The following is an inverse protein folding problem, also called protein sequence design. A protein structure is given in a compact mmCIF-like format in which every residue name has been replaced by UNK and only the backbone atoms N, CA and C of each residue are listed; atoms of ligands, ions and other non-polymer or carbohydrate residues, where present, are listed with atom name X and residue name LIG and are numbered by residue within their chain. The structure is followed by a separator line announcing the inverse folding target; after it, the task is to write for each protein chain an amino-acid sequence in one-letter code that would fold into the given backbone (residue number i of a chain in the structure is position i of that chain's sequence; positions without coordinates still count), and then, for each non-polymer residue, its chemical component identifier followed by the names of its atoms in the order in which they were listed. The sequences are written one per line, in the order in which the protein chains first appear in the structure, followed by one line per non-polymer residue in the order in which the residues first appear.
data_IF_086988094451
#
_entry.id   IF_086988094451
#
_cell.length_a   1.000
_cell.length_b   1.000
_cell.length_c   1.000
_cell.angle_alpha   90.00
_cell.angle_beta   90.00
_cell.angle_gamma   90.00
#
_symmetry.space_group_name_H-M   'P 1'
#
loop_
_entity.id
_entity.type
_entity.pdbx_description
1 polymer ?
#
# COMPACT_ATOMS: atom_id res chain seq x y z
N UNK A 1 -8.86 23.19 7.20
CA UNK A 1 -7.66 21.90 7.37
C UNK A 1 -6.75 22.24 8.64
N UNK A 2 -6.66 20.81 9.34
CA UNK A 2 -5.50 20.86 10.35
C UNK A 2 -4.35 20.63 9.59
N UNK A 3 -3.37 21.57 9.14
CA UNK A 3 -1.96 21.01 9.00
C UNK A 3 -0.92 20.19 10.19
N UNK A 4 -0.74 20.25 11.39
CA UNK A 4 -0.73 19.61 12.29
C UNK A 4 -1.00 18.82 12.75
N UNK A 5 -2.43 17.90 12.06
CA UNK A 5 -2.88 16.72 12.22
C UNK A 5 -2.49 15.99 10.74
N UNK A 6 -2.18 16.60 9.65
CA UNK A 6 -1.77 15.81 8.50
C UNK A 6 -0.11 15.50 8.83
N UNK A 7 0.67 16.68 9.37
CA UNK A 7 1.96 16.14 9.52
C UNK A 7 2.27 15.47 10.45
N UNK A 8 1.49 15.06 11.66
CA UNK A 8 1.13 13.71 12.34
C UNK A 8 1.04 12.28 11.65
N UNK A 9 0.05 12.73 11.02
CA UNK A 9 -0.53 11.57 10.30
C UNK A 9 0.71 11.02 9.52
N UNK A 10 1.36 11.60 8.78
CA UNK A 10 2.45 10.90 7.76
C UNK A 10 3.58 10.95 8.41
N UNK A 11 4.06 11.65 9.94
CA UNK A 11 5.34 10.53 10.38
C UNK A 11 4.62 9.49 11.14
N UNK A 12 3.63 9.32 11.30
CA UNK A 12 3.11 8.28 12.40
C UNK A 12 3.22 7.13 11.12
N UNK A 13 2.54 7.45 10.02
CA UNK A 13 2.49 5.80 8.97
C UNK A 13 3.76 5.80 8.83
N UNK A 14 4.71 6.73 8.73
CA UNK A 14 6.18 6.51 8.03
C UNK A 14 7.07 5.52 8.92
N UNK A 15 6.77 6.58 10.08
CA UNK A 15 7.49 5.51 11.08
C UNK A 15 6.94 4.05 11.94
N UNK A 16 5.79 3.96 11.00
CA UNK A 16 5.73 2.90 11.71
C UNK A 16 5.37 1.64 10.51
N UNK A 17 5.61 2.41 9.59
CA UNK A 17 6.06 1.12 8.11
C UNK A 17 7.47 1.31 8.10
N UNK A 18 8.37 2.01 8.45
CA UNK A 18 10.08 1.54 8.46
C UNK A 18 10.34 0.75 9.77
N UNK A 19 9.55 0.91 10.91
CA UNK A 19 9.57 -0.21 11.47
C UNK A 19 8.91 -1.51 11.91
N UNK A 20 7.48 -1.69 11.02
CA UNK A 20 7.27 -2.79 10.63
C UNK A 20 8.34 -3.27 9.53
N UNK A 21 9.07 -3.00 8.37
CA UNK A 21 9.88 -3.35 7.85
C UNK A 21 11.32 -3.77 8.38
N UNK A 22 11.98 -2.67 9.42
CA UNK A 22 12.86 -2.83 9.65
C UNK A 22 12.54 -4.12 10.86
N UNK A 23 11.67 -4.53 11.52
CA UNK A 23 11.05 -5.77 12.27
C UNK A 23 11.34 -7.12 11.39
N UNK A 24 10.91 -6.75 10.51
CA UNK A 24 10.93 -8.20 9.36
C UNK A 24 12.00 -8.72 8.62
N UNK A 25 13.04 -8.08 8.47
CA UNK A 25 14.29 -7.93 8.37
C UNK A 25 15.28 -8.91 9.26
N UNK A 26 14.64 -8.60 10.57
CA UNK A 26 15.56 -9.53 12.13
C UNK A 26 14.65 -10.88 11.74
N UNK A 27 13.84 -10.66 11.13
CA UNK A 27 12.90 -12.00 11.51
C UNK A 27 13.92 -13.35 10.33
N UNK A 28 13.94 -12.80 9.22
CA UNK A 28 14.20 -13.63 7.67
C UNK A 28 15.83 -14.15 7.48
N UNK A 29 15.83 -15.13 8.33
CA UNK A 29 17.31 -15.38 8.37
C UNK A 29 17.94 -16.40 7.32
N UNK A 30 16.86 -17.06 6.63
CA UNK A 30 17.08 -17.78 5.00
C UNK A 30 16.63 -16.70 3.80
N UNK A 31 17.22 -17.47 2.74
CA UNK A 31 16.57 -17.10 1.78
C UNK A 31 14.99 -17.34 1.52
N UNK A 32 14.65 -18.70 1.87
CA UNK A 32 13.13 -18.93 2.27
C UNK A 32 12.11 -18.05 2.63
N UNK A 33 13.00 -17.70 3.92
CA UNK A 33 12.04 -16.58 4.96
C UNK A 33 12.09 -15.33 4.31
N UNK A 34 13.09 -14.87 2.99
CA UNK A 34 12.84 -13.63 2.32
C UNK A 34 12.00 -13.37 1.29
N UNK A 35 12.43 -14.59 0.69
CA UNK A 35 11.86 -15.15 -1.10
C UNK A 35 9.97 -15.39 -0.31
N UNK A 36 9.43 -15.96 0.15
CA UNK A 36 8.95 -17.10 0.27
C UNK A 36 7.72 -16.68 1.37
N UNK A 37 8.36 -15.99 2.31
CA UNK A 37 7.67 -16.17 3.62
C UNK A 37 7.53 -17.03 4.54
N UNK A 38 8.74 -18.24 4.39
CA UNK A 38 8.14 -20.03 4.52
C UNK A 38 6.52 -20.48 4.32
N UNK A 39 6.24 -19.59 3.60
CA UNK A 39 4.47 -20.41 2.92
C UNK A 39 4.40 -20.26 4.18
N UNK A 40 4.31 -19.03 4.90
CA UNK A 40 3.47 -18.78 6.61
C UNK A 40 2.28 -17.79 6.08
N UNK A 41 2.26 -16.91 4.69
CA UNK A 41 1.35 -16.24 5.13
C UNK A 41 0.31 -16.46 4.22
N UNK A 42 -0.85 -16.54 4.87
CA UNK A 42 -2.23 -16.81 4.67
C UNK A 42 -2.76 -16.25 3.48
N UNK A 43 -3.81 -17.01 2.32
CA UNK A 43 -3.92 -16.15 0.98
C UNK A 43 -5.03 -14.63 0.98
N UNK A 44 -5.78 -14.62 2.50
CA UNK A 44 -6.07 -12.47 2.18
C UNK A 44 -5.08 -11.95 2.62
N UNK A 45 -3.65 -12.22 2.98
CA UNK A 45 -2.75 -11.33 4.02
C UNK A 45 -1.62 -11.54 2.01
N UNK A 46 -1.73 -12.08 1.17
CA UNK A 46 -1.28 -12.38 -0.19
C UNK A 46 -1.81 -11.19 -0.53
N UNK A 47 -3.08 -11.57 -0.48
CA UNK A 47 -3.80 -10.98 -1.56
C UNK A 47 -4.34 -9.45 -1.27
N UNK A 48 -4.21 -9.49 -0.15
CA UNK A 48 -4.19 -7.96 0.46
C UNK A 48 -2.83 -7.37 -0.33
N UNK A 49 -1.34 -7.79 -0.14
CA UNK A 49 -0.31 -7.21 -0.35
C UNK A 49 -0.51 -7.11 -1.69
N UNK A 50 -1.06 -7.72 -2.92
CA UNK A 50 -1.10 -7.45 -4.58
C UNK A 50 -2.09 -6.86 -4.47
N UNK A 51 -2.89 -6.53 -3.50
CA UNK A 51 -4.16 -5.21 -3.91
C UNK A 51 -3.24 -4.00 -3.71
N UNK A 52 -2.32 -4.15 -2.74
CA UNK A 52 -2.02 -2.79 -1.78
C UNK A 52 -0.80 -2.33 -2.96
N UNK A 53 -0.01 -2.89 -3.75
CA UNK A 53 0.75 -2.59 -4.91
C UNK A 53 -0.29 -2.26 -6.06
N UNK A 54 -1.08 -2.34 -6.13
CA UNK A 54 -2.04 -1.07 -7.02
C UNK A 54 -2.40 -0.34 -6.66
N UNK A 55 -2.91 -0.24 -5.42
CA UNK A 55 -3.21 1.35 -4.74
C UNK A 55 -2.15 2.59 -4.39
N UNK A 56 -0.70 2.28 -5.11
CA UNK A 56 0.02 3.39 -4.99
C UNK A 56 -0.69 4.91 -5.30
N UNK A 57 0.46 5.78 -4.67
CA UNK A 57 -0.17 7.25 -4.62
C UNK A 57 -0.09 7.48 -5.85
N UNK A 58 0.32 6.69 -6.90
CA UNK A 58 0.66 7.35 -8.69
C UNK A 58 -0.77 6.93 -9.17
N UNK A 59 -1.10 5.82 -8.43
CA UNK A 59 -2.77 5.15 -9.02
C UNK A 59 -4.00 5.64 -8.47
N UNK A 60 -3.81 6.49 -7.04
CA UNK A 60 -4.61 7.62 -6.40
C UNK A 60 -4.62 8.81 -6.95
N UNK A 61 -3.57 9.56 -7.03
CA UNK A 61 -3.62 10.73 -8.09
C UNK A 61 -4.49 11.11 -9.04
N UNK A 62 -3.90 10.12 -10.07
CA UNK A 62 -4.07 9.61 -11.12
C UNK A 62 -5.69 9.24 -11.50
N UNK A 63 -6.47 8.83 -10.76
CA UNK A 63 -7.67 8.51 -10.72
C UNK A 63 -8.33 9.67 -10.23
N UNK A 64 -7.91 10.32 -9.19
CA UNK A 64 -8.62 11.52 -8.45
C UNK A 64 -8.28 13.15 -10.19
N UNK A 65 -7.43 12.65 -10.77
CA UNK A 65 -7.09 13.66 -12.03
C UNK A 65 -8.21 13.52 -13.04
N UNK A 66 -8.29 12.11 -13.18
CA UNK A 66 -9.36 11.76 -14.17
C UNK A 66 -10.92 12.17 -13.76
N UNK A 67 -11.50 11.85 -12.61
CA UNK A 67 -11.96 12.24 -12.02
C UNK A 67 -12.66 13.77 -12.32
N UNK A 68 -11.37 14.60 -11.99
CA UNK A 68 -11.38 16.08 -11.64
C UNK A 68 -11.81 16.52 -13.26
N UNK A 69 -10.90 15.90 -14.45
CA UNK A 69 -10.81 16.10 -15.37
C UNK A 69 -12.06 15.38 -16.06
N UNK A 70 -13.09 14.39 -16.21
CA UNK A 70 -13.89 13.80 -16.44
C UNK A 70 -14.67 12.93 -15.75
N UNK A 71 -15.39 14.19 -14.76
CA UNK A 71 -16.25 13.33 -13.97
C UNK A 71 -16.37 11.47 -12.97
N UNK A 72 -17.45 11.50 -12.29
CA UNK A 72 -17.35 10.87 -11.56
C UNK A 72 -17.54 9.24 -12.01
N UNK A 73 -17.64 8.84 -13.57
CA UNK A 73 -17.40 7.63 -13.59
C UNK A 73 -16.38 6.98 -13.81
N UNK A 74 -15.10 8.31 -13.78
CA UNK A 74 -13.58 7.61 -13.82
C UNK A 74 -13.46 6.85 -12.97
N UNK A 75 -14.64 6.74 -11.53
CA UNK A 75 -14.09 5.87 -10.23
C UNK A 75 -13.93 4.09 -10.53
N UNK A 76 -14.38 3.99 -12.31
CA UNK A 76 -14.80 2.85 -12.64
C UNK A 76 -13.27 2.32 -13.06
N UNK A 77 -12.18 3.18 -13.90
CA UNK A 77 -11.08 2.54 -13.78
C UNK A 77 -10.55 1.70 -13.48
N UNK A 78 -9.89 1.95 -11.72
CA UNK A 78 -9.71 0.93 -10.75
C UNK A 78 -10.39 -0.39 -10.89
N UNK A 79 -11.39 -0.32 -11.35
CA UNK A 79 -12.08 -1.88 -11.06
C UNK A 79 -11.59 -2.78 -12.09
N UNK A 80 -11.78 -1.98 -13.08
CA UNK A 80 -12.05 -3.13 -14.51
C UNK A 80 -10.41 -3.23 -14.99
N UNK A 81 -9.52 -2.17 -14.39
CA UNK A 81 -7.83 -2.83 -15.11
C UNK A 81 -7.08 -3.93 -14.50
N UNK A 82 -8.14 -5.38 -14.55
CA UNK A 82 -7.70 -6.37 -14.51
C UNK A 82 -8.61 -7.37 -15.30
#
# INVERSE_FOLDING_TARGET
MNVAAGWTAVILVSVVTLGIGAFGLRFSRTPSDFLVASRSVGPLWNASAIGGEYLSAASFLGVAGLVLAFGADMLWFPVTHT
#
